data_IF_767467395873
#
_entry.id   IF_767467395873
#
_cell.length_a   1.000
_cell.length_b   1.000
_cell.length_c   1.000
_cell.angle_alpha   90.00
_cell.angle_beta   90.00
_cell.angle_gamma   90.00
#
_symmetry.space_group_name_H-M   'P 1'
#
loop_
_entity.id
_entity.type
_entity.pdbx_description
1 polymer ?
#
# COMPACT_ATOMS: atom_id res chain seq x y z
N UNK A 1 19.60 28.18 -14.75
CA UNK A 1 18.69 28.84 -13.65
C UNK A 1 17.10 28.67 -13.67
N UNK A 2 16.64 28.93 -15.05
CA UNK A 2 15.41 28.41 -14.85
C UNK A 2 14.66 26.74 -14.77
N UNK A 3 15.42 25.85 -15.51
CA UNK A 3 15.03 25.09 -15.32
C UNK A 3 15.34 24.06 -14.36
N UNK A 4 16.27 24.84 -12.96
CA UNK A 4 16.39 24.49 -11.46
C UNK A 4 15.62 25.22 -10.84
N UNK A 5 14.18 26.29 -11.19
CA UNK A 5 13.62 27.42 -10.43
C UNK A 5 12.21 26.17 -11.09
N UNK A 6 12.27 25.81 -11.96
CA UNK A 6 11.35 25.03 -12.48
C UNK A 6 11.04 23.57 -11.37
N UNK A 7 12.18 23.38 -11.16
CA UNK A 7 12.31 21.39 -10.14
C UNK A 7 12.17 22.05 -8.75
N UNK A 8 12.62 22.90 -8.26
CA UNK A 8 12.11 23.43 -6.70
C UNK A 8 10.19 24.17 -6.62
N UNK A 9 9.83 24.74 -7.95
CA UNK A 9 8.46 25.44 -7.73
C UNK A 9 7.62 23.63 -7.72
N UNK A 10 7.90 23.08 -9.11
CA UNK A 10 7.40 22.07 -9.05
C UNK A 10 7.10 20.95 -7.56
N UNK A 11 8.28 20.95 -7.40
CA UNK A 11 8.37 20.09 -5.66
C UNK A 11 7.96 20.96 -4.86
N UNK A 12 7.86 22.00 -4.55
CA UNK A 12 7.15 22.84 -3.57
C UNK A 12 5.85 22.93 -3.54
N UNK A 13 5.11 22.99 -4.86
CA UNK A 13 3.57 23.36 -5.05
C UNK A 13 2.94 21.51 -4.88
N UNK A 14 3.92 20.56 -5.09
CA UNK A 14 3.55 19.00 -4.76
C UNK A 14 2.75 18.55 -4.02
N UNK A 15 2.75 19.55 -2.74
CA UNK A 15 1.47 19.56 -1.68
C UNK A 15 0.50 19.95 -1.77
N UNK A 16 0.24 21.01 -3.13
CA UNK A 16 -1.46 21.56 -3.23
C UNK A 16 -1.70 20.41 -4.37
N UNK A 17 -0.82 19.69 -5.21
CA UNK A 17 -1.99 18.98 -5.80
C UNK A 17 -2.07 17.99 -5.13
N UNK A 18 -1.47 17.51 -4.42
CA UNK A 18 -1.74 16.42 -3.59
C UNK A 18 -3.22 16.79 -2.22
N UNK A 19 -3.17 17.84 -1.91
CA UNK A 19 -4.39 18.42 -1.57
C UNK A 19 -5.58 18.48 -2.16
N UNK A 20 -5.57 19.03 -3.07
CA UNK A 20 -6.34 19.26 -4.12
C UNK A 20 -7.15 17.41 -4.50
N UNK A 21 -6.23 16.43 -4.66
CA UNK A 21 -6.24 15.54 -5.35
C UNK A 21 -7.22 14.55 -3.58
N UNK A 22 -6.95 15.07 -2.73
CA UNK A 22 -7.79 14.25 -1.27
C UNK A 22 -8.92 15.33 -1.12
N UNK A 23 -8.93 16.55 -1.36
CA UNK A 23 -10.17 17.50 -1.05
C UNK A 23 -11.65 16.87 -2.34
N UNK A 24 -10.97 16.48 -3.31
CA UNK A 24 -12.44 15.90 -4.34
C UNK A 24 -12.65 14.90 -4.13
N UNK A 25 -11.54 13.73 -3.54
CA UNK A 25 -12.20 12.10 -3.11
C UNK A 25 -12.59 12.65 -1.89
N UNK A 26 -12.25 13.18 -0.61
CA UNK A 26 -13.18 12.99 0.46
C UNK A 26 -14.45 13.61 0.52
N UNK A 27 -14.69 14.72 -0.47
CA UNK A 27 -15.71 15.53 -0.65
C UNK A 27 -16.51 14.36 -2.07
N UNK A 28 -16.22 13.22 -2.74
CA UNK A 28 -17.31 12.46 -2.97
C UNK A 28 -17.51 12.76 -4.55
N UNK A 29 -16.41 14.17 -5.43
CA UNK A 29 -16.47 14.24 -6.14
C UNK A 29 -16.24 12.97 -7.51
N UNK A 30 -15.38 12.25 -6.91
CA UNK A 30 -15.18 11.20 -8.26
C UNK A 30 -16.58 10.07 -8.12
N UNK A 31 -17.29 10.27 -7.42
CA UNK A 31 -18.46 9.17 -7.25
C UNK A 31 -19.70 9.67 -7.93
N UNK A 32 -19.52 11.07 -7.98
CA UNK A 32 -20.76 11.98 -8.53
C UNK A 32 -20.35 12.11 -10.12
N UNK A 33 -19.43 12.17 -10.46
CA UNK A 33 -19.00 12.33 -12.57
C UNK A 33 -19.03 11.19 -12.64
N UNK A 34 -19.26 11.04 -13.74
CA UNK A 34 -19.13 9.61 -15.15
C UNK A 34 -18.32 10.17 -16.20
N UNK A 35 -17.33 8.53 -16.41
CA UNK A 35 -16.48 8.92 -17.79
C UNK A 35 -17.53 9.04 -18.88
N UNK A 36 -18.62 9.31 -19.00
CA UNK A 36 -19.35 9.09 -20.21
C UNK A 36 -20.36 10.48 -20.79
N UNK A 37 -19.94 11.41 -19.59
CA UNK A 37 -21.03 13.01 -19.69
C UNK A 37 -20.58 13.77 -19.35
N UNK A 38 -20.44 14.65 -19.55
CA UNK A 38 -20.11 16.04 -18.51
C UNK A 38 -21.38 16.39 -17.78
N UNK A 39 -21.06 16.97 -16.02
CA UNK A 39 -22.02 17.40 -15.18
C UNK A 39 -21.83 18.65 -14.79
N UNK A 40 -22.50 19.55 -14.73
CA UNK A 40 -22.13 20.98 -14.29
C UNK A 40 -22.51 20.66 -12.57
N UNK A 41 -20.92 22.31 -12.65
CA UNK A 41 -20.59 22.43 -11.67
C UNK A 41 -21.90 22.42 -10.61
N UNK A 42 -23.22 23.22 -10.84
CA UNK A 42 -24.06 23.87 -10.33
C UNK A 42 -24.98 22.41 -9.63
N UNK A 43 -24.93 21.40 -10.59
CA UNK A 43 -25.78 19.57 -10.06
C UNK A 43 -24.91 19.06 -9.59
N UNK A 44 -23.29 19.21 -9.52
CA UNK A 44 -22.53 18.36 -8.44
C UNK A 44 -22.83 19.02 -7.28
N UNK A 45 -22.75 20.43 -7.49
CA UNK A 45 -22.61 21.02 -5.96
C UNK A 45 -24.31 20.59 -5.17
N UNK A 46 -24.98 20.72 -6.04
CA UNK A 46 -26.52 20.56 -5.56
C UNK A 46 -26.38 18.82 -4.56
N UNK A 47 -25.87 18.09 -5.52
CA UNK A 47 -25.64 16.43 -5.17
C UNK A 47 -24.81 16.37 -3.90
N UNK A 48 -23.78 16.86 -3.71
CA UNK A 48 -22.59 16.93 -2.79
C UNK A 48 -23.16 17.44 -1.55
N UNK A 49 -23.98 18.72 -1.81
CA UNK A 49 -24.27 19.64 -0.51
C UNK A 49 -23.12 20.68 -0.09
N UNK A 50 -22.48 21.17 -1.45
CA UNK A 50 -21.52 21.97 -0.98
C UNK A 50 -21.92 23.83 -1.81
N UNK A 51 -21.11 24.33 -1.38
CA UNK A 51 -20.73 25.62 -2.10
C UNK A 51 -20.59 26.15 -3.31
N UNK A 52 -21.18 25.81 -4.55
CA UNK A 52 -20.91 25.66 -6.14
C UNK A 52 -19.75 26.92 -6.66
N UNK A 53 -19.41 28.14 -5.87
CA UNK A 53 -18.37 28.86 -6.46
C UNK A 53 -16.99 28.17 -5.91
N UNK A 54 -17.29 27.77 -4.61
CA UNK A 54 -16.00 27.04 -4.41
C UNK A 54 -15.89 25.73 -5.19
N UNK A 55 -16.92 24.67 -5.29
CA UNK A 55 -16.58 23.51 -5.76
C UNK A 55 -15.71 23.33 -7.10
N UNK A 56 -16.60 24.55 -7.91
CA UNK A 56 -15.91 25.02 -9.30
C UNK A 56 -15.10 25.21 -9.60
N UNK A 57 -14.41 26.05 -8.17
CA UNK A 57 -12.75 26.42 -7.96
C UNK A 57 -11.70 24.80 -7.76
N UNK A 58 -12.01 24.28 -7.34
CA UNK A 58 -11.84 22.85 -7.07
C UNK A 58 -11.93 21.96 -8.26
N UNK A 59 -13.13 21.35 -9.03
CA UNK A 59 -12.96 21.09 -10.25
C UNK A 59 -12.23 21.59 -11.20
N UNK A 60 -11.82 22.43 -11.46
CA UNK A 60 -11.20 23.19 -12.76
C UNK A 60 -9.54 23.04 -12.11
N UNK A 61 -9.44 22.91 -10.87
CA UNK A 61 -7.80 22.23 -10.70
C UNK A 61 -8.11 20.60 -10.56
N UNK A 62 -8.74 19.83 -10.44
CA UNK A 62 -9.27 18.58 -10.33
C UNK A 62 -8.58 18.31 -12.08
N UNK A 63 -9.27 19.25 -12.89
CA UNK A 63 -9.08 19.06 -14.08
C UNK A 63 -8.00 19.28 -14.94
N UNK A 64 -7.11 20.57 -14.71
CA UNK A 64 -5.45 20.99 -14.47
C UNK A 64 -4.95 19.90 -14.21
N UNK A 65 -5.21 19.13 -12.90
CA UNK A 65 -4.35 18.16 -12.62
C UNK A 65 -4.86 16.73 -14.15
N UNK A 66 -5.65 16.44 -14.45
CA UNK A 66 -5.79 15.68 -15.54
C UNK A 66 -6.59 14.54 -14.79
N UNK A 67 -7.22 14.65 -13.39
CA UNK A 67 -8.45 13.63 -12.87
C UNK A 67 -9.79 14.05 -12.99
N UNK A 68 -10.15 15.14 -14.12
CA UNK A 68 -11.27 15.49 -14.67
C UNK A 68 -11.11 16.24 -16.04
N UNK A 69 -12.24 16.12 -16.87
CA UNK A 69 -11.98 16.66 -18.32
C UNK A 69 -13.37 17.75 -18.02
N UNK A 70 -13.11 19.09 -18.38
CA UNK A 70 -13.74 20.25 -18.10
C UNK A 70 -14.58 21.12 -19.42
N UNK A 71 -15.30 20.80 -19.73
CA UNK A 71 -15.40 21.12 -21.33
C UNK A 71 -16.37 22.55 -21.33
N UNK A 72 -16.77 22.90 -22.52
CA UNK A 72 -16.67 24.70 -22.88
C UNK A 72 -18.15 25.47 -21.90
N UNK A 73 -18.61 24.41 -21.35
CA UNK A 73 -19.86 24.57 -20.77
C UNK A 73 -19.56 24.70 -19.21
N UNK A 74 -18.17 24.15 -18.84
CA UNK A 74 -17.84 23.93 -17.85
C UNK A 74 -18.88 22.94 -17.41
N UNK A 75 -19.35 22.21 -17.73
CA UNK A 75 -19.22 20.60 -17.30
C UNK A 75 -18.27 19.79 -17.03
N UNK A 76 -18.37 18.84 -16.22
CA UNK A 76 -17.01 17.81 -15.82
C UNK A 76 -17.33 16.65 -16.34
N UNK A 77 -16.93 15.52 -16.33
CA UNK A 77 -16.32 14.04 -16.20
C UNK A 77 -15.22 12.96 -15.82
N UNK A 78 -15.59 12.26 -15.19
CA UNK A 78 -14.19 11.70 -15.13
C UNK A 78 -13.07 11.07 -15.94
N UNK A 79 -11.87 11.28 -16.42
CA UNK A 79 -11.10 10.84 -16.63
C UNK A 79 -10.57 9.36 -16.79
N UNK A 80 -9.49 8.60 -17.33
CA UNK A 80 -9.12 7.23 -16.56
C UNK A 80 -8.63 7.27 -15.41
N UNK A 81 -8.10 8.53 -15.09
CA UNK A 81 -7.00 8.42 -13.67
C UNK A 81 -8.16 9.19 -12.76
N UNK A 82 -9.08 10.03 -12.95
CA UNK A 82 -10.48 10.11 -12.31
C UNK A 82 -10.77 8.73 -11.64
N UNK A 83 -11.34 8.17 -12.50
CA UNK A 83 -11.92 6.84 -12.50
C UNK A 83 -10.97 5.68 -11.52
N UNK A 84 -10.33 5.58 -11.24
CA UNK A 84 -9.57 5.31 -10.46
C UNK A 84 -9.54 5.64 -8.66
N UNK A 85 -10.66 6.80 -8.37
CA UNK A 85 -10.89 7.42 -7.15
C UNK A 85 -12.34 7.49 -6.93
N UNK A 86 -12.92 6.59 -7.75
CA UNK A 86 -14.54 5.90 -7.86
C UNK A 86 -14.44 5.28 -6.71
N UNK A 87 -15.48 4.92 -5.81
CA UNK A 87 -15.48 4.22 -4.72
C UNK A 87 -15.80 2.63 -5.13
N UNK A 88 -16.69 2.11 -6.27
CA UNK A 88 -16.78 1.47 -6.44
C UNK A 88 -15.85 0.95 -8.11
N UNK A 89 -14.74 1.43 -7.99
CA UNK A 89 -13.59 1.11 -9.32
C UNK A 89 -12.53 -0.64 -8.62
N UNK A 90 -12.85 -1.38 -9.64
CA UNK A 90 -12.15 -2.49 -9.29
C UNK A 90 -10.66 -2.43 -8.78
N UNK A 91 -9.58 -1.49 -9.10
CA UNK A 91 -8.65 -1.12 -8.88
C UNK A 91 -8.64 0.32 -7.89
N UNK A 92 -9.54 0.74 -7.11
CA UNK A 92 -9.63 2.04 -6.50
C UNK A 92 -8.43 2.36 -5.95
N UNK A 93 -7.56 3.65 -5.79
CA UNK A 93 -7.03 3.98 -5.21
C UNK A 93 -7.84 5.78 -4.30
N UNK A 94 -8.92 5.67 -4.13
CA UNK A 94 -10.07 6.34 -3.24
C UNK A 94 -9.18 6.14 -1.96
N UNK A 95 -9.13 5.04 -1.09
CA UNK A 95 -8.88 4.73 0.75
C UNK A 95 -7.58 5.29 0.54
N UNK A 96 -6.73 4.85 -0.25
CA UNK A 96 -4.99 5.12 -0.11
C UNK A 96 -4.87 6.37 -0.32
N UNK A 97 -5.38 7.38 -1.06
CA UNK A 97 -5.47 9.19 -0.78
C UNK A 97 -6.03 9.58 0.45
N UNK A 98 -7.32 8.73 1.05
CA UNK A 98 -7.85 9.41 1.46
C UNK A 98 -6.65 9.19 3.34
N UNK A 99 -6.18 7.99 3.54
CA UNK A 99 -4.82 7.72 4.04
C UNK A 99 -4.20 8.65 4.31
N UNK A 100 -3.50 8.66 3.16
CA UNK A 100 -2.23 9.49 2.77
C UNK A 100 -2.10 11.21 3.05
N UNK A 101 -3.28 11.31 2.77
CA UNK A 101 -3.18 12.85 2.89
C UNK A 101 -4.30 12.85 3.83
N UNK A 102 -4.71 12.25 4.55
CA UNK A 102 -5.50 12.26 6.29
C UNK A 102 -4.81 12.76 6.69
N UNK A 103 -5.54 13.08 8.03
CA UNK A 103 -5.26 13.88 9.10
C UNK A 103 -4.00 13.26 10.04
N UNK A 104 -3.95 12.16 9.98
CA UNK A 104 -2.78 11.58 10.73
C UNK A 104 -1.57 11.66 9.65
N UNK A 105 -1.56 10.91 8.40
CA UNK A 105 -0.57 10.72 7.84
C UNK A 105 0.05 12.49 7.34
N UNK A 106 -1.13 13.18 7.00
CA UNK A 106 -0.94 14.52 6.53
C UNK A 106 0.15 15.52 7.89
N UNK A 107 -0.48 15.38 9.31
CA UNK A 107 0.30 16.01 10.17
C UNK A 107 1.84 15.32 10.89
N UNK A 108 2.13 14.01 10.49
CA UNK A 108 3.57 13.50 11.13
C UNK A 108 4.21 14.66 10.22
N UNK A 109 4.30 14.90 8.89
CA UNK A 109 5.33 15.54 8.08
C UNK A 109 5.77 16.77 8.57
N UNK A 110 5.05 17.35 9.33
CA UNK A 110 5.43 18.86 10.34
C UNK A 110 6.32 18.20 10.88
N UNK A 111 6.83 17.45 11.04
CA UNK A 111 7.84 16.77 12.43
C UNK A 111 9.13 16.23 11.74
N UNK A 112 9.57 16.15 10.13
CA UNK A 112 10.39 15.52 9.37
C UNK A 112 11.84 16.54 9.59
N UNK A 113 12.01 18.17 9.44
CA UNK A 113 13.05 18.90 10.11
C UNK A 113 13.55 18.54 11.79
N UNK A 114 12.74 18.53 12.41
CA UNK A 114 12.94 18.17 13.94
C UNK A 114 13.42 16.74 14.24
N UNK A 115 13.11 15.96 13.75
CA UNK A 115 13.61 14.56 13.57
C UNK A 115 14.79 14.04 12.79
N UNK A 116 14.98 15.01 11.90
CA UNK A 116 16.10 15.00 11.54
C UNK A 116 17.07 15.51 12.20
N UNK A 117 17.12 16.65 13.06
CA UNK A 117 17.55 17.46 13.68
C UNK A 117 18.50 16.48 15.00
N UNK A 118 17.68 15.75 15.56
CA UNK A 118 17.60 14.84 16.59
C UNK A 118 17.79 13.27 16.48
N UNK A 119 17.13 12.93 15.35
CA UNK A 119 17.45 11.72 16.00
C UNK A 119 16.53 10.65 16.88
N UNK A 120 15.91 11.45 17.70
CA UNK A 120 15.27 10.77 18.55
C UNK A 120 13.69 10.15 18.27
N UNK A 121 12.79 10.55 17.75
CA UNK A 121 11.36 10.28 18.00
C UNK A 121 10.81 10.67 16.25
N UNK A 122 10.22 9.35 16.23
CA UNK A 122 9.63 9.68 14.36
C UNK A 122 8.38 10.72 14.61
N UNK A 123 7.46 11.17 13.45
CA UNK A 123 6.77 11.98 13.69
C UNK A 123 5.32 11.60 14.23
N UNK A 124 5.31 10.20 13.77
CA UNK A 124 3.75 9.91 14.28
C UNK A 124 4.17 9.65 16.17
N UNK A 125 5.26 9.44 16.93
CA UNK A 125 5.46 9.48 18.29
C UNK A 125 5.29 11.26 18.63
N UNK A 126 5.80 12.07 17.58
CA UNK A 126 5.86 13.24 17.89
C UNK A 126 4.38 13.54 18.23
N UNK A 127 3.59 13.73 17.03
CA UNK A 127 2.44 14.11 17.01
C UNK A 127 1.38 13.56 17.66
N UNK A 128 1.63 12.68 17.91
CA UNK A 128 0.10 11.80 18.76
C UNK A 128 0.80 10.67 20.31
N UNK A 129 2.18 10.90 20.40
CA UNK A 129 2.12 10.32 21.59
C UNK A 129 2.53 8.97 21.78
N UNK A 130 2.41 8.04 20.53
CA UNK A 130 2.58 6.38 20.55
C UNK A 130 3.08 6.23 18.75
N UNK A 131 3.38 4.68 18.82
CA UNK A 131 3.63 4.49 17.71
C UNK A 131 2.35 4.08 16.82
N UNK A 132 2.41 4.39 15.53
CA UNK A 132 1.10 4.04 14.65
C UNK A 132 0.28 2.77 15.06
N UNK A 133 1.07 1.68 15.40
CA UNK A 133 0.04 0.76 14.92
C UNK A 133 -0.57 0.55 16.92
N UNK A 134 0.26 0.85 17.77
CA UNK A 134 -0.01 0.99 18.94
C UNK A 134 -1.61 2.03 18.78
N UNK A 135 -1.42 3.37 18.45
CA UNK A 135 -2.67 4.41 18.24
C UNK A 135 -3.86 3.61 17.16
N UNK A 136 -3.49 2.93 16.39
CA UNK A 136 -4.43 2.03 15.74
C UNK A 136 -5.23 1.31 16.38
N UNK A 137 -4.83 0.38 17.38
CA UNK A 137 -5.58 -0.52 18.85
C UNK A 137 -6.64 0.35 19.11
N UNK A 138 -6.36 1.41 19.63
CA UNK A 138 -7.19 2.53 20.61
C UNK A 138 -8.16 3.34 19.36
N UNK A 139 -7.93 3.77 18.23
CA UNK A 139 -8.39 4.75 17.45
C UNK A 139 -9.20 4.00 16.21
N UNK A 140 -10.48 3.69 16.32
CA UNK A 140 -11.11 2.67 15.58
C UNK A 140 -11.21 3.27 14.05
N UNK A 141 -11.53 4.74 13.91
CA UNK A 141 -11.31 5.32 12.74
C UNK A 141 -10.26 5.39 11.86
N UNK A 142 -8.86 5.45 12.19
CA UNK A 142 -7.79 5.35 11.93
C UNK A 142 -7.21 3.63 11.50
N UNK A 143 -7.75 2.64 12.52
CA UNK A 143 -7.78 1.59 12.16
C UNK A 143 -8.26 1.00 10.27
N UNK A 144 -9.37 1.27 10.64
CA UNK A 144 -10.63 1.17 9.43
C UNK A 144 -10.07 1.95 8.36
N UNK A 145 -9.65 3.25 8.47
CA UNK A 145 -9.45 3.67 7.10
C UNK A 145 -8.15 3.09 6.87
N UNK A 146 -7.32 2.69 7.41
CA UNK A 146 -5.64 2.36 7.39
C UNK A 146 -5.90 0.62 6.96
N UNK A 147 -6.72 -0.18 7.41
CA UNK A 147 -7.18 -1.07 6.57
C UNK A 147 -7.94 -1.20 5.25
N UNK A 148 -8.32 -0.16 4.70
CA UNK A 148 -9.20 0.10 3.50
C UNK A 148 -8.14 0.57 2.70
N UNK A 149 -7.15 1.57 2.94
CA UNK A 149 -6.24 2.14 2.19
C UNK A 149 -5.00 0.52 2.03
N UNK A 150 -5.08 -0.17 3.20
CA UNK A 150 -4.31 -1.01 2.01
C UNK A 150 -4.79 -2.06 1.18
N UNK A 151 -5.86 -2.14 1.32
CA UNK A 151 -6.67 -2.92 0.36
C UNK A 151 -6.72 -2.47 -0.70
N UNK A 152 -7.31 -1.34 -0.80
CA UNK A 152 -7.46 -0.10 -2.33
C UNK A 152 -6.13 -0.82 -3.16
N UNK A 153 -4.67 -0.14 -2.49
CA UNK A 153 -3.49 0.27 -2.61
C UNK A 153 -3.24 -1.15 -3.59
N UNK A 154 -3.38 -2.69 -2.40
CA UNK A 154 -3.20 -3.62 -3.29
C UNK A 154 -4.00 -4.29 -4.16
N UNK A 155 -5.03 -3.18 -4.86
CA UNK A 155 -5.68 -3.92 -6.37
C UNK A 155 -5.22 -3.50 -6.97
N UNK A 156 -3.94 -2.29 -7.15
CA UNK A 156 -3.18 -1.94 -8.27
C UNK A 156 -1.88 -2.74 -8.12
N UNK A 157 -1.42 -3.04 -6.80
CA UNK A 157 0.14 -3.70 -6.92
C UNK A 157 0.15 -4.97 -7.60
N UNK A 158 -1.08 -6.07 -6.88
CA UNK A 158 -1.28 -7.05 -6.79
C UNK A 158 -1.30 -8.05 -8.00
N UNK A 159 -1.47 -7.27 -8.74
CA UNK A 159 -1.20 -8.10 -10.37
C UNK A 159 0.42 -8.12 -10.94
N UNK A 160 0.87 -7.37 -10.71
CA UNK A 160 2.35 -6.79 -11.25
C UNK A 160 3.09 -7.53 -10.41
N UNK A 161 2.73 -7.71 -9.28
CA UNK A 161 3.79 -9.13 -7.73
C UNK A 161 3.42 -10.16 -8.83
N UNK A 162 2.05 -10.67 -8.96
CA UNK A 162 1.67 -12.03 -9.81
C UNK A 162 2.17 -12.07 -10.96
N UNK A 163 2.61 -11.39 -11.68
CA UNK A 163 3.18 -11.33 -13.06
C UNK A 163 4.75 -11.79 -13.28
N UNK A 164 5.66 -11.14 -11.83
CA UNK A 164 7.12 -11.37 -11.59
C UNK A 164 7.10 -12.58 -10.80
N UNK A 165 5.67 -13.15 -10.57
CA UNK A 165 6.05 -14.35 -9.66
C UNK A 165 5.09 -15.57 -10.50
N UNK A 166 5.34 -15.53 -12.07
CA UNK A 166 4.86 -16.14 -12.61
C UNK A 166 5.61 -17.38 -13.07
N UNK A 167 6.66 -17.32 -13.15
CA UNK A 167 7.82 -18.47 -13.49
C UNK A 167 8.77 -18.54 -11.80
N UNK A 168 7.96 -18.29 -11.02
CA UNK A 168 8.36 -19.01 -9.47
C UNK A 168 7.86 -20.63 -9.32
N UNK A 169 9.05 -21.13 -8.66
CA UNK A 169 8.81 -22.57 -9.31
C UNK A 169 7.76 -23.07 -7.51
N UNK A 170 6.68 -22.93 -7.45
CA UNK A 170 5.45 -23.11 -6.79
C UNK A 170 5.58 -24.88 -6.67
N UNK A 171 5.62 -25.39 -5.79
CA UNK A 171 5.49 -27.06 -6.15
C UNK A 171 3.77 -27.11 -6.24
N UNK A 172 3.10 -27.86 -6.97
CA UNK A 172 1.87 -28.74 -7.51
C UNK A 172 1.60 -28.90 -6.13
N UNK A 173 0.18 -27.89 -5.74
CA UNK A 173 -0.42 -28.38 -4.25
C UNK A 173 0.22 -27.69 -3.24
N UNK A 174 1.10 -26.97 -3.35
CA UNK A 174 1.68 -26.29 -2.43
C UNK A 174 0.84 -24.97 -1.37
N UNK A 175 1.05 -25.20 -0.36
CA UNK A 175 0.49 -24.09 0.77
C UNK A 175 0.92 -22.41 0.99
N UNK A 176 0.40 -21.43 0.55
CA UNK A 176 1.16 -20.53 0.49
C UNK A 176 0.77 -19.18 1.70
N UNK A 177 1.15 -18.52 2.49
CA UNK A 177 1.06 -18.27 3.37
C UNK A 177 1.34 -16.32 3.50
N UNK A 178 0.41 -15.80 3.58
CA UNK A 178 0.73 -14.07 2.95
C UNK A 178 0.17 -13.47 4.39
N UNK A 179 1.67 -13.37 5.14
CA UNK A 179 1.94 -13.13 6.57
C UNK A 179 1.65 -11.70 6.70
N UNK A 180 0.78 -11.11 7.73
CA UNK A 180 0.00 -9.59 7.27
C UNK A 180 -0.86 -9.38 5.94
N UNK A 181 -1.50 -10.58 5.38
CA UNK A 181 -1.95 -10.10 4.12
C UNK A 181 -3.32 -9.26 4.07
N UNK A 182 -3.82 -8.66 5.37
CA UNK A 182 -4.93 -8.06 5.43
C UNK A 182 -5.79 -8.52 5.02
N UNK A 183 -6.82 -8.08 4.40
CA UNK A 183 -8.23 -9.05 3.54
C UNK A 183 -7.84 -9.56 2.45
N UNK A 184 -6.59 -9.73 1.84
CA UNK A 184 -5.83 -11.31 1.64
C UNK A 184 -5.72 -10.79 -0.37
N UNK A 185 -5.98 -9.48 -0.69
CA UNK A 185 -6.25 -9.79 -2.17
C UNK A 185 -5.00 -9.84 -3.17
N UNK A 186 -3.67 -10.48 -2.36
CA UNK A 186 -2.29 -10.52 -3.09
C UNK A 186 -2.61 -11.45 -3.15
N UNK A 187 -2.46 -12.42 -1.86
CA UNK A 187 -2.71 -14.17 -1.88
C UNK A 187 -4.02 -14.57 -2.49
N UNK A 188 -4.99 -13.70 -2.82
CA UNK A 188 -5.94 -13.97 -4.00
C UNK A 188 -6.14 -13.91 -5.55
N UNK A 189 -5.29 -12.83 -5.41
CA UNK A 189 -4.77 -12.68 -7.09
C UNK A 189 -3.60 -13.91 -7.68
N UNK A 190 -2.98 -14.11 -6.59
CA UNK A 190 -1.82 -15.43 -6.84
C UNK A 190 -2.81 -16.57 -6.60
N UNK A 191 -3.53 -16.91 -6.20
CA UNK A 191 -4.39 -18.26 -5.78
C UNK A 191 -5.18 -18.44 -7.40
N UNK A 192 -5.74 -16.93 -7.71
CA UNK A 192 -6.48 -16.97 -9.35
C UNK A 192 -5.43 -17.35 -10.44
N UNK A 193 -4.22 -17.16 -10.41
CA UNK A 193 -3.72 -17.32 -11.44
C UNK A 193 -2.61 -18.70 -11.08
N UNK A 194 -2.68 -19.20 -10.03
CA UNK A 194 -1.80 -20.37 -9.83
C UNK A 194 -3.39 -21.39 -9.82
N UNK A 195 -4.03 -22.26 -10.17
CA UNK A 195 -5.22 -23.18 -9.63
C UNK A 195 -4.91 -24.24 -8.35
N UNK A 196 -3.09 -24.54 -8.69
CA UNK A 196 -2.75 -25.95 -7.78
C UNK A 196 -2.58 -25.48 -6.83
N UNK A 197 -2.52 -24.36 -6.42
CA UNK A 197 -2.14 -23.61 -4.60
C UNK A 197 -3.70 -23.71 -3.94
N UNK A 198 -2.97 -23.65 -2.35
CA UNK A 198 -3.81 -23.32 -1.67
C UNK A 198 -3.25 -22.32 -0.79
N UNK A 199 -4.25 -21.26 0.01
CA UNK A 199 -3.67 -20.66 0.93
C UNK A 199 -3.91 -19.71 1.73
N UNK A 200 -3.64 -19.23 2.80
CA UNK A 200 -3.59 -18.70 3.69
C UNK A 200 -3.49 -17.19 4.43
N UNK A 201 -4.45 -16.75 4.62
CA UNK A 201 -4.41 -15.15 4.62
C UNK A 201 -3.78 -15.00 6.39
N UNK A 202 -3.11 -14.45 6.47
CA UNK A 202 -3.06 -14.42 7.61
C UNK A 202 -2.33 -13.12 8.49
N UNK A 203 -3.34 -12.52 9.67
CA UNK A 203 -3.29 -11.01 10.11
C UNK A 203 -3.48 -11.36 11.54
N UNK A 204 -3.64 -9.83 11.81
CA UNK A 204 -4.55 -9.57 13.33
C UNK A 204 -5.80 -10.48 13.40
N UNK A 205 -6.25 -10.78 14.45
CA UNK A 205 -7.71 -11.01 14.37
C UNK A 205 -8.76 -10.04 14.11
N UNK A 206 -8.23 -8.55 15.01
CA UNK A 206 -9.24 -7.49 14.56
C UNK A 206 -9.57 -7.32 12.74
N UNK A 207 -7.92 -7.26 12.07
CA UNK A 207 -8.06 -7.48 10.70
C UNK A 207 -8.89 -8.60 9.76
N UNK A 208 -8.85 -9.75 10.52
CA UNK A 208 -9.71 -10.99 9.94
C UNK A 208 -10.88 -11.11 9.86
N UNK A 209 -11.69 -10.45 11.34
CA UNK A 209 -12.84 -10.22 12.02
C UNK A 209 -13.40 -9.53 10.29
N UNK A 210 -14.50 -10.47 10.22
CA UNK A 210 -15.74 -9.94 9.07
C UNK A 210 -15.39 -11.08 7.66
N UNK A 211 -16.08 -11.89 7.63
CA UNK A 211 -15.85 -12.63 6.24
C UNK A 211 -16.17 -11.56 4.83
N UNK A 212 -17.38 -10.56 5.22
CA UNK A 212 -17.58 -9.83 4.03
C UNK A 212 -16.81 -9.27 3.49
N UNK A 213 -15.48 -8.92 3.85
CA UNK A 213 -14.41 -7.95 3.61
C UNK A 213 -13.17 -8.90 2.43
N UNK A 214 -13.69 -9.75 2.93
CA UNK A 214 -12.37 -11.18 2.16
C UNK A 214 -12.67 -10.95 0.66
N UNK A 215 -11.42 -10.87 0.34
CA UNK A 215 -11.46 -10.97 -1.34
C UNK A 215 -11.15 -12.36 -1.72
N UNK A 216 -11.51 -13.49 -1.62
CA UNK A 216 -11.63 -14.73 -1.61
C UNK A 216 -12.69 -15.48 -2.38
N UNK A 217 -13.96 -14.49 -1.96
CA UNK A 217 -14.99 -15.32 -2.31
C UNK A 217 -15.09 -14.01 -3.19
N UNK A 218 -15.07 -12.97 -3.39
CA UNK A 218 -15.07 -12.12 -4.85
C UNK A 218 -14.50 -12.44 -6.10
N UNK A 219 -13.42 -12.69 -5.99
CA UNK A 219 -12.76 -13.82 -6.94
C UNK A 219 -12.37 -15.13 -6.67
N UNK A 220 -13.51 -15.70 -6.30
CA UNK A 220 -13.88 -17.20 -6.89
C UNK A 220 -12.84 -18.45 -5.72
N UNK A 221 -11.65 -17.21 -5.04
CA UNK A 221 -11.12 -18.88 -4.61
C UNK A 221 -10.87 -19.22 -2.92
N UNK A 222 -12.37 -19.10 -3.05
CA UNK A 222 -12.54 -19.27 -1.48
C UNK A 222 -12.24 -20.88 -0.87
N UNK A 223 -12.90 -21.56 -1.40
CA UNK A 223 -12.39 -23.22 -1.28
C UNK A 223 -11.02 -23.58 -0.84
N UNK A 224 -10.40 -22.34 -1.39
CA UNK A 224 -8.65 -22.97 -1.40
C UNK A 224 -7.85 -21.75 -0.68
N UNK A 225 -8.84 -20.28 -0.10
CA UNK A 225 -8.05 -19.56 1.07
C UNK A 225 -8.92 -19.53 1.94
N UNK A 226 -8.37 -19.90 3.08
CA UNK A 226 -8.54 -19.44 4.66
C UNK A 226 -7.98 -18.63 5.35
N UNK A 227 -8.90 -17.82 6.15
CA UNK A 227 -7.90 -16.74 6.99
C UNK A 227 -7.62 -16.93 8.63
N UNK A 228 -7.08 -16.62 8.93
CA UNK A 228 -5.86 -16.66 9.87
C UNK A 228 -5.95 -15.71 10.57
N UNK A 229 -6.68 -15.73 12.09
CA UNK A 229 -6.37 -14.28 13.09
C UNK A 229 -4.92 -15.16 13.88
N UNK A 230 -3.62 -14.17 14.07
CA UNK A 230 -2.79 -14.55 14.86
C UNK A 230 -2.05 -13.14 14.64
N UNK A 231 -0.99 -13.21 15.70
CA UNK A 231 0.52 -11.97 15.43
C UNK A 231 1.86 -13.19 15.09
N UNK A 232 2.10 -12.23 14.10
CA UNK A 232 3.18 -12.79 13.22
C UNK A 232 4.53 -12.98 14.02
N UNK A 233 5.05 -11.92 15.44
CA UNK A 233 5.58 -12.37 16.31
C UNK A 233 5.59 -13.36 17.03
N UNK A 234 4.60 -13.99 17.47
CA UNK A 234 4.45 -14.86 18.55
C UNK A 234 4.34 -16.54 17.31
N UNK A 235 3.59 -16.38 16.23
CA UNK A 235 3.52 -17.80 15.74
C UNK A 235 2.73 -17.41 14.52
N UNK A 236 3.62 -18.41 13.07
CA UNK A 236 2.69 -18.18 11.67
C UNK A 236 2.21 -19.46 11.15
N UNK A 237 1.09 -19.73 10.50
CA UNK A 237 0.47 -21.03 10.43
C UNK A 237 1.82 -21.75 9.05
N UNK A 238 2.07 -23.32 9.86
CA UNK A 238 3.34 -23.96 9.06
C UNK A 238 2.75 -23.99 7.44
N UNK A 239 2.98 -23.41 6.45
CA UNK A 239 3.17 -23.39 4.94
C UNK A 239 4.57 -23.98 4.32
N UNK A 240 4.19 -24.16 2.33
CA UNK A 240 5.36 -24.36 1.50
C UNK A 240 6.20 -23.03 1.13
N UNK A 241 5.20 -22.04 1.33
CA UNK A 241 5.80 -20.58 1.12
C UNK A 241 4.97 -19.68 1.62
N UNK A 242 6.12 -18.41 2.01
CA UNK A 242 5.13 -17.17 2.82
C UNK A 242 5.79 -16.28 1.79
N UNK A 243 4.32 -15.55 2.21
CA UNK A 243 4.92 -13.95 1.65
C UNK A 243 4.79 -13.06 2.05
N UNK A 244 5.35 -11.77 2.13
CA UNK A 244 5.59 -10.54 3.47
C UNK A 244 5.58 -9.28 1.76
N UNK A 245 4.34 -9.43 2.20
CA UNK A 245 4.17 -7.63 0.97
C UNK A 245 3.74 -6.61 1.60
N UNK A 246 5.01 -5.61 1.72
CA UNK A 246 4.94 -4.61 2.24
C UNK A 246 5.05 -4.79 4.13
N UNK A 247 5.67 -5.77 3.96
CA UNK A 247 5.14 -5.80 5.79
C UNK A 247 6.64 -5.16 6.57
N UNK A 248 8.28 -6.21 5.79
CA UNK A 248 9.54 -5.75 6.90
C UNK A 248 9.75 -4.02 6.57
N UNK A 249 9.43 -3.68 5.55
CA UNK A 249 9.60 -2.08 5.68
C UNK A 249 8.75 -1.41 6.74
N UNK A 250 8.08 -1.55 7.63
CA UNK A 250 7.16 -1.09 8.56
C UNK A 250 8.11 -1.54 9.66
N UNK A 251 8.84 -2.60 10.05
CA UNK A 251 9.54 -3.05 11.48
C UNK A 251 11.46 -2.36 11.29
N UNK A 252 11.87 -2.24 12.27
CA UNK A 252 13.51 -2.13 12.25
C UNK A 252 13.44 -3.29 12.03
N UNK A 253 15.14 -3.81 12.48
CA UNK A 253 15.68 -4.69 11.73
C UNK A 253 15.67 -6.00 12.92
N UNK A 254 15.82 -5.84 14.20
CA UNK A 254 15.61 -6.99 15.14
C UNK A 254 14.22 -7.67 14.58
N UNK A 255 13.12 -6.71 14.54
CA UNK A 255 11.73 -6.69 14.27
C UNK A 255 11.65 -8.02 12.89
N UNK A 256 12.45 -7.13 12.08
CA UNK A 256 12.25 -7.95 10.80
C UNK A 256 13.03 -9.52 10.75
N UNK A 257 13.94 -9.35 11.10
CA UNK A 257 14.55 -10.88 11.67
C UNK A 257 13.67 -11.65 12.75
N UNK A 258 13.09 -11.17 13.58
CA UNK A 258 12.28 -11.90 14.25
C UNK A 258 11.13 -12.52 13.80
N UNK A 259 9.97 -12.01 13.03
CA UNK A 259 9.55 -12.35 11.76
C UNK A 259 9.59 -13.68 10.75
N UNK A 260 11.22 -13.04 10.52
CA UNK A 260 11.81 -14.12 9.29
C UNK A 260 11.96 -15.39 10.09
N UNK A 261 12.57 -15.27 11.34
CA UNK A 261 12.78 -16.23 12.05
C UNK A 261 10.97 -17.01 12.74
N UNK A 262 10.00 -16.56 12.49
CA UNK A 262 8.87 -17.23 12.71
C UNK A 262 8.41 -18.12 11.83
N UNK A 263 8.58 -17.51 10.47
CA UNK A 263 8.14 -17.75 8.96
C UNK A 263 9.12 -19.29 9.33
N UNK A 264 10.94 -18.99 9.14
CA UNK A 264 11.67 -19.75 9.10
C UNK A 264 11.18 -21.18 9.90
N UNK A 265 10.79 -21.36 11.47
CA UNK A 265 9.97 -22.28 12.28
C UNK A 265 9.14 -22.62 12.31
N UNK A 266 8.34 -22.26 11.41
CA UNK A 266 6.85 -22.96 10.67
C UNK A 266 7.10 -23.24 9.35
N UNK A 267 7.67 -22.79 8.70
CA UNK A 267 8.27 -23.58 7.11
C UNK A 267 8.37 -25.20 7.18
N UNK A 268 7.53 -25.36 5.65
CA UNK A 268 8.01 -27.22 5.68
C UNK A 268 8.98 -27.33 4.98
N UNK A 269 9.72 -28.33 4.98
CA UNK A 269 10.80 -28.89 4.46
C UNK A 269 10.80 -28.34 2.68
N UNK A 270 11.97 -27.72 2.44
CA UNK A 270 11.95 -27.02 1.17
C UNK A 270 11.71 -25.52 0.67
N UNK A 271 10.81 -25.64 1.73
CA UNK A 271 9.91 -24.22 1.93
C UNK A 271 10.49 -22.98 1.68
N UNK A 272 9.64 -21.85 1.04
CA UNK A 272 10.43 -20.67 0.48
C UNK A 272 9.74 -19.12 1.31
N UNK A 273 10.77 -18.10 1.38
CA UNK A 273 9.95 -17.18 1.56
C UNK A 273 10.22 -15.91 0.39
N UNK A 274 9.47 -15.13 -0.28
CA UNK A 274 9.06 -14.10 -0.87
C UNK A 274 8.72 -13.17 0.16
N UNK A 275 9.68 -11.80 0.09
CA UNK A 275 9.54 -10.60 0.46
C UNK A 275 9.46 -9.86 -0.39
N UNK A 276 8.75 -8.93 -0.44
CA UNK A 276 7.89 -8.36 -1.91
C UNK A 276 7.42 -6.91 -1.17
N UNK A 277 8.65 -6.27 -1.56
CA UNK A 277 8.96 -4.51 -1.21
C UNK A 277 9.62 -3.76 -2.41
N UNK A 278 9.55 -2.18 -1.99
CA UNK A 278 10.49 -0.92 -2.86
C UNK A 278 12.06 -1.12 -2.47
N UNK A 279 12.38 -1.96 -2.96
CA UNK A 279 13.93 -1.94 -3.04
C UNK A 279 14.35 -0.64 -3.27
N UNK A 280 15.17 -0.18 -2.12
CA UNK A 280 16.55 1.12 -2.75
C UNK A 280 17.57 0.71 -3.19
N UNK A 281 17.47 1.08 -4.98
CA UNK A 281 18.13 0.72 -5.88
C UNK A 281 20.14 1.49 -5.48
N UNK A 282 21.00 1.60 -6.26
CA UNK A 282 22.20 2.14 -5.79
C UNK A 282 22.19 3.70 -5.25
N UNK A 283 23.36 4.05 -5.04
CA UNK A 283 23.60 5.37 -4.35
C UNK A 283 23.23 6.44 -6.12
N UNK A 284 23.04 7.33 -6.18
CA UNK A 284 22.41 8.02 -7.44
C UNK A 284 21.43 7.75 -8.33
N UNK A 285 20.92 6.78 -8.26
CA UNK A 285 19.67 6.56 -9.19
C UNK A 285 17.68 7.11 -8.53
N UNK A 286 17.85 7.78 -9.04
CA UNK A 286 16.80 8.32 -9.25
C UNK A 286 15.62 6.76 -8.80
N UNK A 287 14.53 6.86 -7.84
CA UNK A 287 13.62 6.22 -7.68
C UNK A 287 12.29 6.49 -6.60
N UNK A 288 11.79 6.13 -6.23
CA UNK A 288 10.24 6.60 -5.89
C UNK A 288 10.63 5.86 -4.14
N UNK A 289 11.12 4.76 -3.99
CA UNK A 289 11.13 3.88 -2.86
C UNK A 289 12.25 5.44 -1.48
N UNK A 290 12.80 6.18 -2.28
CA UNK A 290 13.67 7.11 -1.41
C UNK A 290 12.53 8.32 -0.66
N UNK A 291 11.64 8.53 -1.57
CA UNK A 291 10.70 9.45 -0.79
C UNK A 291 9.72 8.29 0.13
N UNK A 292 9.43 7.03 -0.17
CA UNK A 292 8.56 6.29 0.09
C UNK A 292 9.53 6.33 1.88
N UNK A 293 10.87 5.96 1.83
CA UNK A 293 11.39 5.73 2.95
C UNK A 293 11.62 6.80 3.88
N UNK A 294 10.89 7.97 3.68
CA UNK A 294 11.14 9.50 4.54
C UNK A 294 9.05 9.15 4.96
N UNK A 295 8.39 8.57 4.29
CA UNK A 295 7.34 8.40 4.78
C UNK A 295 7.55 7.35 6.37
N UNK A 296 8.04 6.36 5.86
CA UNK A 296 8.71 5.44 7.01
C UNK A 296 9.14 5.79 7.94
N UNK A 297 10.59 6.80 7.63
CA UNK A 297 10.52 7.45 8.95
C UNK A 297 10.27 8.12 9.64
N UNK A 298 9.07 8.99 9.02
CA UNK A 298 7.78 9.70 9.62
C UNK A 298 6.87 8.83 10.27
N UNK A 299 6.38 7.72 9.75
CA UNK A 299 5.33 6.81 9.97
C UNK A 299 5.60 5.50 11.60
N UNK A 300 6.65 4.73 11.37
CA UNK A 300 7.00 4.08 11.76
C UNK A 300 8.49 3.80 12.13
N UNK A 301 8.73 2.78 13.05
CA UNK A 301 10.24 2.44 13.56
C UNK A 301 10.62 1.91 12.19
N UNK A 302 10.58 1.29 10.48
CA UNK A 302 10.88 0.49 9.62
C UNK A 302 11.36 1.54 8.09
N UNK A 303 11.81 1.52 7.58
CA UNK A 303 12.57 1.74 6.45
C UNK A 303 12.61 0.74 4.80
N UNK A 304 12.95 1.82 4.18
CA UNK A 304 13.07 0.85 2.87
C UNK A 304 14.11 0.79 2.64
N UNK A 305 14.44 -0.88 2.27
CA UNK A 305 16.14 -1.12 2.45
C UNK A 305 16.16 -1.64 1.20
N UNK A 306 17.23 -1.71 0.89
CA UNK A 306 18.61 -2.07 -0.58
C UNK A 306 18.43 -3.61 -0.17
N UNK A 307 19.22 -4.26 -1.63
CA UNK A 307 18.91 -6.03 -1.86
C UNK A 307 19.84 -6.39 -0.80
N UNK A 308 20.91 -5.70 -0.53
CA UNK A 308 22.19 -6.35 0.48
C UNK A 308 21.66 -6.35 2.03
N UNK A 309 20.73 -5.32 2.05
CA UNK A 309 20.23 -5.24 3.59
C UNK A 309 19.19 -6.17 3.17
N UNK A 310 18.55 -6.29 2.44
CA UNK A 310 17.31 -7.39 2.85
C UNK A 310 18.07 -8.97 3.10
N UNK A 311 19.09 -8.83 2.06
CA UNK A 311 19.72 -10.32 1.91
C UNK A 311 20.61 -10.64 3.24
N UNK A 312 20.58 -9.86 4.62
CA UNK A 312 21.70 -9.67 5.75
C UNK A 312 20.53 -10.11 6.59
N UNK A 313 19.26 -9.21 6.38
CA UNK A 313 18.10 -9.96 7.44
C UNK A 313 17.73 -11.44 7.10
N UNK A 314 17.46 -11.70 6.00
CA UNK A 314 17.07 -12.89 5.44
C UNK A 314 18.70 -14.34 6.12
N UNK A 315 19.54 -13.98 5.81
CA UNK A 315 20.63 -14.65 6.41
C UNK A 315 20.71 -14.76 7.86
N UNK A 316 20.33 -13.57 8.26
CA UNK A 316 20.38 -13.53 9.75
C UNK A 316 19.05 -14.26 10.62
N UNK A 317 18.14 -14.52 9.84
CA UNK A 317 16.74 -15.39 10.08
C UNK A 317 16.80 -16.56 9.50
N UNK A 318 18.01 -17.44 8.82
CA UNK A 318 18.22 -18.56 8.49
C UNK A 318 17.78 -18.83 7.09
N UNK A 319 17.64 -17.71 6.36
CA UNK A 319 17.10 -17.94 4.81
C UNK A 319 18.27 -17.70 4.10
N UNK A 320 18.49 -18.22 2.82
CA UNK A 320 19.26 -18.35 1.97
C UNK A 320 18.62 -17.32 0.82
N UNK A 321 19.09 -16.14 0.16
CA UNK A 321 18.60 -15.74 -1.24
C UNK A 321 19.21 -16.82 -2.07
N UNK A 322 18.24 -16.50 -3.15
CA UNK A 322 18.58 -17.29 -4.68
C UNK A 322 18.20 -16.21 -5.59
N UNK A 323 17.05 -15.26 -5.71
CA UNK A 323 17.18 -14.46 -6.56
C UNK A 323 15.98 -13.18 -6.55
N UNK A 324 16.21 -12.02 -7.17
CA UNK A 324 15.11 -11.20 -7.40
C UNK A 324 14.71 -11.18 -8.33
N UNK A 325 13.33 -10.73 -8.30
CA UNK A 325 12.37 -10.41 -9.79
C UNK A 325 11.79 -8.73 -9.70
N UNK A 326 11.47 -8.73 -10.37
CA UNK A 326 11.09 -6.71 -10.74
C UNK A 326 9.90 -6.89 -11.31
N UNK A 327 9.11 -6.25 -10.46
CA UNK A 327 7.41 -6.07 -10.72
C UNK A 327 7.08 -5.06 -12.38
N UNK A 328 6.66 -5.01 -13.31
CA UNK A 328 6.66 -4.45 -14.32
C UNK A 328 6.78 -3.00 -14.68
N UNK A 329 6.34 -2.39 -13.02
CA UNK A 329 6.26 -0.88 -13.14
C UNK A 329 7.63 -0.44 -12.46
N UNK A 330 9.07 -1.33 -11.84
CA UNK A 330 9.73 -0.83 -11.51
C UNK A 330 10.12 -0.52 -10.11
N UNK A 331 8.42 -0.08 -9.76
CA UNK A 331 8.39 0.04 -8.27
C UNK A 331 8.62 -0.86 -7.09
N UNK A 332 8.20 -1.95 -7.24
CA UNK A 332 8.52 -3.40 -6.33
C UNK A 332 9.08 -4.36 -6.87
N UNK A 333 9.74 -5.20 -5.96
CA UNK A 333 10.56 -6.08 -6.25
C UNK A 333 10.45 -7.31 -5.35
N UNK A 334 10.56 -8.54 -5.71
CA UNK A 334 10.11 -9.96 -5.14
C UNK A 334 11.50 -10.76 -5.14
N UNK A 335 12.43 -10.45 -3.52
CA UNK A 335 13.34 -11.13 -3.14
C UNK A 335 12.56 -12.63 -2.78
N UNK A 336 13.60 -13.33 -3.39
CA UNK A 336 13.08 -15.05 -2.92
C UNK A 336 14.32 -15.39 -2.16
N UNK A 337 14.11 -16.04 -0.90
CA UNK A 337 15.16 -17.14 -0.42
C UNK A 337 14.36 -18.32 -0.22
N UNK A 338 15.13 -19.56 0.64
CA UNK A 338 14.68 -20.75 0.62
C UNK A 338 15.63 -21.18 2.09
N UNK A 339 14.79 -21.85 2.62
CA UNK A 339 15.30 -22.76 4.22
C UNK A 339 16.78 -22.73 3.89
N UNK A 340 17.47 -22.00 4.75
CA UNK A 340 19.04 -22.40 4.85
C UNK A 340 19.01 -23.25 5.29
#
# INVERSE_FOLDING_TARGET
MEQAAKVVLDTLFGRWRSRILYAGTRLGVFDAVTPYAHTSSAELAATLKVDEPLLYRLLRALAALGLLDEDAQRGFRATASGELLHAGAASTLRDFVLLQEGPEHYAIWEHLPDMVRDGRQNGFVREFGAMAFDYAKDHVRYRTDFKRAMSSFSTVQSERVVDALRDAAFAPGAEVCDIGGGQGHMLCSLLAQFPSLAGIVFDLPEVIDGDDESWAGRMGVGARCRQVGGDMFDAVPAADAYLLKLILHDWNDDECVAILKRARASVRDGGRVFVIERVVPAPGVAHFSKLYDIHMMCWGSGRERTQDEYHALLDAAGWRPVGIRHASDGQIDVIEAVAA
#
